data_IF_556849565409
#
_entry.id   IF_556849565409
#
_cell.length_a   1.000
_cell.length_b   1.000
_cell.length_c   1.000
_cell.angle_alpha   90.00
_cell.angle_beta   90.00
_cell.angle_gamma   90.00
#
_symmetry.space_group_name_H-M   'P 1'
#
loop_
_entity.id
_entity.type
_entity.pdbx_description
1 polymer ?
#
# COMPACT_ATOMS: atom_id res chain seq x y z
N UNK A 1 -20.42 -26.49 -18.49
CA UNK A 1 -21.03 -25.35 -17.87
C UNK A 1 -19.81 -25.39 -16.20
N UNK A 2 -19.06 -24.02 -16.95
CA UNK A 2 -17.56 -23.98 -16.47
C UNK A 2 -18.14 -23.65 -14.94
N UNK A 3 -17.81 -24.30 -13.88
CA UNK A 3 -17.16 -23.74 -12.29
C UNK A 3 -16.32 -22.56 -12.50
N UNK A 4 -16.25 -21.49 -12.52
CA UNK A 4 -15.30 -20.82 -12.79
C UNK A 4 -15.10 -20.43 -11.07
N UNK A 5 -13.77 -21.13 -11.14
CA UNK A 5 -13.14 -21.25 -9.50
C UNK A 5 -12.92 -19.97 -8.62
N UNK A 6 -13.90 -19.37 -8.01
CA UNK A 6 -13.58 -18.34 -7.24
C UNK A 6 -12.31 -18.40 -6.07
N UNK A 7 -11.53 -19.00 -6.32
CA UNK A 7 -10.62 -19.40 -5.50
C UNK A 7 -9.20 -19.28 -5.75
N UNK A 8 -8.73 -18.63 -7.26
CA UNK A 8 -7.19 -18.65 -7.48
C UNK A 8 -6.06 -17.40 -7.27
N UNK A 9 -6.50 -16.52 -6.07
CA UNK A 9 -5.86 -15.97 -5.19
C UNK A 9 -5.83 -16.02 -3.74
N UNK A 10 -5.79 -16.97 -3.35
CA UNK A 10 -5.86 -17.24 -1.74
C UNK A 10 -4.18 -18.04 -1.55
N UNK A 11 -4.00 -18.39 -2.75
CA UNK A 11 -2.89 -19.19 -2.93
C UNK A 11 -1.67 -18.89 -3.57
N UNK A 12 -1.47 -17.52 -3.42
CA UNK A 12 -0.44 -17.30 -4.26
C UNK A 12 0.63 -16.04 -3.20
N UNK A 13 1.81 -16.91 -2.57
CA UNK A 13 1.90 -16.39 -1.08
C UNK A 13 2.72 -15.05 -1.37
N UNK A 14 2.72 -14.45 -2.54
CA UNK A 14 3.10 -12.69 -2.26
C UNK A 14 2.14 -12.23 -2.43
N UNK A 15 0.52 -12.44 -2.29
CA UNK A 15 -0.74 -11.60 -2.09
C UNK A 15 -1.81 -12.06 -1.10
N UNK A 16 -0.37 -12.63 0.18
CA UNK A 16 -1.47 -12.84 1.58
C UNK A 16 -1.15 -12.73 2.69
N UNK A 17 -1.67 -12.69 3.61
CA UNK A 17 -0.74 -12.49 4.74
C UNK A 17 -0.51 -11.03 4.36
N UNK A 18 0.71 -10.32 5.63
CA UNK A 18 1.61 -9.11 5.46
C UNK A 18 1.45 -8.54 4.09
N UNK A 19 1.65 -9.44 3.15
CA UNK A 19 2.08 -8.78 1.51
C UNK A 19 0.34 -9.04 1.27
N UNK A 20 -0.65 -9.05 1.47
CA UNK A 20 -1.95 -8.91 0.80
C UNK A 20 -1.95 -7.36 0.21
N UNK A 21 -2.50 -7.13 -1.11
CA UNK A 21 -2.97 -5.82 -1.51
C UNK A 21 -3.67 -4.69 -0.80
N UNK A 22 -2.33 -3.59 -0.46
CA UNK A 22 -3.56 -1.96 0.05
C UNK A 22 -4.73 -1.84 -0.83
N UNK A 23 -5.67 -1.96 -1.06
CA UNK A 23 -6.55 -1.77 -2.11
C UNK A 23 -7.43 -0.31 -2.07
N UNK A 24 -6.63 0.75 -0.75
CA UNK A 24 -7.89 2.49 -0.46
C UNK A 24 -6.14 3.47 -0.14
N UNK A 25 -6.54 4.04 -0.78
CA UNK A 25 -5.59 5.40 -0.73
C UNK A 25 -6.49 5.90 0.74
N UNK A 26 -5.65 6.58 1.96
CA UNK A 26 -6.01 6.50 3.04
C UNK A 26 -5.08 7.95 3.35
N UNK A 27 -6.11 9.09 4.34
CA UNK A 27 -5.31 9.68 5.35
C UNK A 27 -6.12 9.67 6.53
N UNK A 28 -5.34 9.65 7.63
CA UNK A 28 -5.36 9.21 9.07
C UNK A 28 -4.21 9.46 9.91
N UNK A 29 -5.08 10.46 10.74
CA UNK A 29 -3.76 10.19 12.31
C UNK A 29 -3.79 9.63 13.00
N UNK A 30 -2.64 9.56 13.22
CA UNK A 30 -1.97 8.71 14.26
C UNK A 30 -2.56 8.89 15.59
N UNK A 31 -3.49 8.53 16.42
CA UNK A 31 -3.72 8.72 17.64
C UNK A 31 -2.83 7.58 18.50
N UNK A 32 -3.33 6.22 18.44
CA UNK A 32 -2.43 5.54 19.65
C UNK A 32 -1.05 5.24 19.11
N UNK A 33 -0.63 6.22 20.22
CA UNK A 33 0.76 6.12 20.39
C UNK A 33 1.28 6.04 21.99
N UNK A 34 2.76 5.24 22.16
CA UNK A 34 2.84 4.82 22.84
C UNK A 34 4.52 6.02 23.38
N UNK A 35 4.32 6.39 24.33
CA UNK A 35 5.36 8.34 24.61
C UNK A 35 5.19 8.78 24.02
N UNK A 36 5.92 9.42 23.60
CA UNK A 36 5.78 11.05 22.83
C UNK A 36 6.55 11.47 21.54
N UNK A 37 5.71 11.91 21.24
CA UNK A 37 6.39 12.45 19.44
C UNK A 37 7.19 13.51 19.96
N UNK A 38 8.64 13.68 19.34
CA UNK A 38 9.38 15.01 19.46
C UNK A 38 8.73 16.69 18.71
N UNK A 39 8.55 17.48 19.85
CA UNK A 39 7.68 18.66 18.76
C UNK A 39 8.63 19.22 18.15
N UNK A 40 9.92 18.93 18.31
CA UNK A 40 11.17 19.38 17.23
C UNK A 40 11.07 18.73 15.87
N UNK A 41 10.74 17.16 15.71
CA UNK A 41 10.54 16.65 15.03
C UNK A 41 9.35 17.26 13.67
N UNK A 42 10.05 17.86 12.56
CA UNK A 42 9.50 18.03 11.46
C UNK A 42 9.47 17.49 10.15
N UNK A 43 8.93 16.83 9.43
CA UNK A 43 8.89 15.86 8.08
C UNK A 43 7.98 14.76 8.23
N UNK A 44 8.74 14.58 7.16
CA UNK A 44 7.71 12.62 6.47
C UNK A 44 8.78 11.71 6.33
N UNK A 45 8.48 10.83 6.68
CA UNK A 45 9.34 9.18 6.44
C UNK A 45 8.72 8.77 5.52
N UNK A 46 9.02 8.58 4.16
CA UNK A 46 8.49 7.95 2.99
C UNK A 46 8.91 6.42 2.73
N UNK A 47 8.34 5.41 2.20
CA UNK A 47 8.78 4.20 1.86
C UNK A 47 7.87 4.10 0.46
N UNK A 48 8.87 3.64 -0.87
CA UNK A 48 8.37 3.15 -2.16
C UNK A 48 7.72 1.44 -2.01
N UNK A 49 6.77 0.76 -2.24
CA UNK A 49 7.30 -0.60 -2.53
C UNK A 49 5.86 -0.81 -3.75
N UNK A 50 6.26 -2.05 -4.20
CA UNK A 50 5.06 -2.59 -4.81
C UNK A 50 3.69 -2.79 -4.28
N UNK A 51 2.95 -2.75 -4.71
CA UNK A 51 1.42 -3.22 -4.39
C UNK A 51 0.08 -3.31 -5.79
N UNK A 52 0.30 -4.71 -5.61
CA UNK A 52 -0.81 -4.77 -7.16
C UNK A 52 -2.24 -4.37 -6.97
N UNK A 53 -2.53 -3.74 -8.25
CA UNK A 53 -3.84 -2.90 -8.24
C UNK A 53 -4.75 -3.24 -8.69
N UNK A 54 -4.74 -4.50 -9.45
CA UNK A 54 -5.20 -4.98 -10.43
C UNK A 54 -5.25 -6.58 -10.58
N UNK A 55 -5.82 -7.12 -11.09
CA UNK A 55 -6.04 -8.92 -11.10
C UNK A 55 -4.68 -8.82 -12.38
N UNK A 56 -3.63 -8.94 -12.16
CA UNK A 56 -2.92 -9.95 -13.65
C UNK A 56 -3.08 -11.52 -13.61
N UNK A 57 -3.14 -11.61 -14.94
CA UNK A 57 -3.54 -13.00 -15.54
C UNK A 57 -2.25 -13.87 -15.43
N UNK A 58 -2.23 -14.91 -14.38
CA UNK A 58 -1.34 -15.47 -14.25
C UNK A 58 -0.28 -15.53 -13.76
N UNK A 59 0.93 -15.77 -13.41
CA UNK A 59 2.11 -16.09 -12.29
C UNK A 59 2.43 -14.21 -11.88
N UNK A 60 2.96 -14.10 -10.55
CA UNK A 60 2.75 -12.96 -10.07
C UNK A 60 3.60 -12.93 -9.24
N UNK A 61 5.33 -11.55 -9.58
CA UNK A 61 6.36 -11.87 -8.71
C UNK A 61 6.13 -10.64 -7.89
N UNK A 62 6.77 -10.39 -6.47
CA UNK A 62 6.64 -9.33 -5.47
C UNK A 62 6.69 -8.32 -5.79
N UNK A 63 7.75 -8.21 -7.31
CA UNK A 63 8.10 -6.87 -7.92
C UNK A 63 7.30 -6.16 -9.08
N UNK A 64 6.23 -6.69 -9.43
CA UNK A 64 5.28 -6.71 -10.73
C UNK A 64 4.30 -5.75 -10.38
N UNK A 65 3.97 -5.09 -8.75
CA UNK A 65 2.99 -4.07 -8.27
C UNK A 65 3.21 -3.11 -8.57
N UNK A 66 1.80 -2.52 -8.75
CA UNK A 66 2.35 -0.94 -9.52
C UNK A 66 3.01 -0.23 -8.25
N UNK A 67 3.76 0.79 -7.92
CA UNK A 67 4.10 2.08 -7.15
C UNK A 67 3.05 2.15 -6.10
N UNK A 68 3.30 2.22 -4.88
CA UNK A 68 2.40 2.92 -4.29
C UNK A 68 3.57 3.39 -2.86
N UNK A 69 3.42 4.44 -2.54
CA UNK A 69 4.18 5.30 -1.34
C UNK A 69 3.27 5.48 -0.43
N UNK A 70 3.94 5.38 0.89
CA UNK A 70 3.40 5.44 1.97
C UNK A 70 4.42 6.24 3.14
N UNK A 71 3.71 7.32 3.81
CA UNK A 71 4.09 8.14 4.32
C UNK A 71 3.47 8.10 5.66
N UNK A 72 4.35 9.04 6.95
CA UNK A 72 4.00 9.29 8.22
C UNK A 72 4.83 10.64 7.93
N UNK A 73 3.96 11.60 8.34
CA UNK A 73 4.57 12.57 8.51
C UNK A 73 4.01 13.17 9.93
N UNK A 74 5.30 14.17 10.40
CA UNK A 74 5.60 14.48 11.85
C UNK A 74 5.76 15.90 11.93
N UNK A 75 4.48 16.58 12.60
CA UNK A 75 4.62 18.08 13.07
C UNK A 75 4.31 18.14 14.42
N UNK A 76 5.07 18.73 15.17
CA UNK A 76 4.32 19.56 16.24
C UNK A 76 4.39 18.73 17.36
N UNK A 77 4.62 17.40 17.32
CA UNK A 77 4.53 16.13 18.36
C UNK A 77 3.30 15.12 17.66
N UNK A 78 2.67 15.13 16.54
CA UNK A 78 1.69 14.29 15.90
C UNK A 78 1.88 14.00 14.76
N UNK A 79 1.54 12.51 14.50
CA UNK A 79 1.94 12.19 13.36
C UNK A 79 0.62 11.82 12.78
N UNK A 80 0.61 11.82 11.17
CA UNK A 80 -0.39 11.54 10.33
C UNK A 80 0.28 10.26 8.76
N UNK A 81 -0.28 9.00 9.15
CA UNK A 81 -0.29 8.15 7.81
C UNK A 81 -0.86 9.14 6.61
N UNK A 82 -0.25 8.59 5.48
CA UNK A 82 -0.99 8.42 3.93
C UNK A 82 -0.48 7.37 3.23
N UNK A 83 -0.86 6.86 2.48
CA UNK A 83 -0.62 6.67 0.96
C UNK A 83 -1.73 6.48 -0.18
N UNK A 84 -0.51 6.90 -1.08
CA UNK A 84 -0.73 7.11 -2.89
C UNK A 84 -0.38 6.32 -3.77
N UNK A 85 -1.29 6.33 -4.30
CA UNK A 85 -0.57 5.28 -6.03
C UNK A 85 0.28 6.25 -6.64
N UNK A 86 1.44 5.58 -7.17
CA UNK A 86 2.30 6.10 -7.63
C UNK A 86 1.35 6.00 -8.93
N UNK A 87 1.05 7.39 -9.83
CA UNK A 87 0.52 7.57 -11.27
C UNK A 87 1.51 7.38 -12.20
N UNK A 88 2.04 6.44 -12.24
CA UNK A 88 2.77 5.93 -14.07
C UNK A 88 2.09 5.98 -14.96
N UNK A 89 2.71 5.89 -16.18
CA UNK A 89 2.16 5.96 -17.06
C UNK A 89 1.41 4.44 -17.35
N UNK A 90 1.67 3.17 -17.18
CA UNK A 90 1.59 1.66 -16.97
C UNK A 90 0.12 1.89 -16.29
N UNK A 91 0.24 3.05 -14.93
CA UNK A 91 -1.13 2.21 -14.14
C UNK A 91 -1.90 3.15 -15.00
N UNK A 92 -2.12 4.65 -15.43
CA UNK A 92 -2.62 5.42 -16.19
C UNK A 92 -3.16 4.38 -17.49
N UNK A 93 -2.89 3.92 -17.87
CA UNK A 93 -3.15 2.71 -18.93
C UNK A 93 -4.53 1.61 -18.55
N UNK A 94 -3.86 1.03 -17.51
CA UNK A 94 -5.00 0.09 -16.51
C UNK A 94 -6.26 0.77 -15.97
N UNK A 95 -6.19 2.41 -15.58
CA UNK A 95 -7.51 2.98 -14.65
C UNK A 95 -8.72 3.26 -16.03
#
# INVERSE_FOLDING_TARGET
MGAHDTHAFDDIPVLTGGFAPVTREMTVDLTDIEGEIPKDLTGMYVRNGPNRRFEAAGRYHWFDGDGMLHAVRFEGGRAQYQNRWVMTDGLKEEL
#
